data_IF_495000700461
#
_entry.id   IF_495000700461
#
_cell.length_a   1.000
_cell.length_b   1.000
_cell.length_c   1.000
_cell.angle_alpha   90.00
_cell.angle_beta   90.00
_cell.angle_gamma   90.00
#
_symmetry.space_group_name_H-M   'P 1'
#
loop_
_entity.id
_entity.type
_entity.pdbx_description
1 polymer ?
#
# COMPACT_ATOMS: atom_id res chain seq x y z
N UNK A 1 -33.05 -18.33 0.68
CA UNK A 1 -32.24 -16.43 1.44
C UNK A 1 -32.51 -15.89 0.74
N UNK A 2 -33.28 -14.64 1.70
CA UNK A 2 -34.19 -13.49 1.37
C UNK A 2 -33.26 -12.90 0.40
N UNK A 3 -34.44 -12.80 -0.71
CA UNK A 3 -33.26 -12.05 -2.04
C UNK A 3 -34.09 -10.53 -1.79
N UNK A 4 -32.79 -9.85 -1.41
CA UNK A 4 -32.95 -8.45 -1.43
C UNK A 4 -32.82 -7.57 -2.46
N UNK A 5 -32.21 -8.55 -3.63
CA UNK A 5 -32.29 -7.66 -4.96
C UNK A 5 -30.89 -6.43 -4.33
N UNK A 6 -31.34 -5.11 -5.36
CA UNK A 6 -30.85 -4.32 -5.38
C UNK A 6 -30.41 -3.28 -4.34
N UNK A 7 -31.56 -3.71 -3.22
CA UNK A 7 -31.28 -3.67 -1.60
C UNK A 7 -29.67 -3.84 -0.69
N UNK A 8 -29.46 -5.34 -1.30
CA UNK A 8 -28.03 -5.86 -1.22
C UNK A 8 -26.73 -5.12 -1.28
N UNK A 9 -26.74 -3.99 -2.44
CA UNK A 9 -25.79 -2.87 -2.94
C UNK A 9 -25.82 -1.85 -2.06
N UNK A 10 -27.04 -1.44 -1.11
CA UNK A 10 -27.16 -0.30 -0.29
C UNK A 10 -25.82 0.03 0.58
N UNK A 11 -25.67 -0.95 1.45
CA UNK A 11 -23.91 -1.17 2.41
C UNK A 11 -22.83 -0.70 1.42
N UNK A 12 -22.43 -1.12 0.75
CA UNK A 12 -21.68 -0.37 -0.56
C UNK A 12 -21.25 0.38 -1.15
N UNK A 13 -22.70 1.10 -1.41
CA UNK A 13 -22.92 2.31 -2.26
C UNK A 13 -22.63 3.54 -1.38
N UNK A 14 -23.50 2.92 0.14
CA UNK A 14 -23.68 4.84 0.98
C UNK A 14 -22.11 4.18 1.81
N UNK A 15 -21.40 3.30 1.94
CA UNK A 15 -19.83 3.23 2.01
C UNK A 15 -19.14 4.39 1.23
N UNK A 16 -19.20 3.90 -0.45
CA UNK A 16 -18.65 5.23 -1.21
C UNK A 16 -19.30 6.00 -1.51
N UNK A 17 -20.69 6.36 -1.09
CA UNK A 17 -21.20 7.86 -0.83
C UNK A 17 -20.55 8.52 0.12
N UNK A 18 -20.53 8.17 0.99
CA UNK A 18 -19.98 8.82 2.42
C UNK A 18 -18.54 8.73 2.34
N UNK A 19 -17.84 8.04 1.73
CA UNK A 19 -16.52 8.22 1.10
C UNK A 19 -16.16 8.99 0.35
N UNK A 20 -16.52 9.64 -0.23
CA UNK A 20 -16.46 10.57 -1.22
C UNK A 20 -16.83 12.08 -0.17
N UNK A 21 -17.76 12.01 0.45
CA UNK A 21 -18.19 13.35 1.07
C UNK A 21 -17.48 13.58 2.51
N UNK A 22 -17.20 12.37 3.44
CA UNK A 22 -16.02 12.70 4.24
C UNK A 22 -14.84 12.54 4.34
N UNK A 23 -14.50 11.96 3.18
CA UNK A 23 -13.09 11.51 3.26
C UNK A 23 -12.24 10.35 4.16
N UNK A 24 -13.36 9.96 5.01
CA UNK A 24 -13.33 8.93 5.89
C UNK A 24 -13.92 7.71 5.73
N UNK A 25 -12.75 6.76 5.49
CA UNK A 25 -13.16 5.30 5.49
C UNK A 25 -13.37 4.78 6.27
N UNK A 26 -13.00 4.66 7.64
CA UNK A 26 -13.43 3.92 8.65
C UNK A 26 -15.13 4.25 8.79
N UNK A 27 -15.36 5.87 8.91
CA UNK A 27 -16.79 5.66 9.29
C UNK A 27 -17.60 5.46 8.00
N UNK A 28 -17.00 5.54 6.84
CA UNK A 28 -18.17 5.42 5.56
C UNK A 28 -18.03 3.86 5.56
N UNK A 29 -17.30 2.57 6.09
CA UNK A 29 -17.78 1.33 6.18
C UNK A 29 -18.46 1.37 7.22
N UNK A 30 -18.00 1.67 8.09
CA UNK A 30 -19.16 1.69 9.79
C UNK A 30 -20.83 1.51 9.19
N UNK A 31 -21.01 3.61 8.63
CA UNK A 31 -22.42 3.39 7.57
C UNK A 31 -23.15 2.44 6.97
N UNK A 32 -22.36 1.93 5.82
CA UNK A 32 -22.35 0.49 5.66
C UNK A 32 -22.70 -0.26 6.06
N UNK A 33 -22.10 -0.76 7.22
CA UNK A 33 -22.85 -2.11 8.39
C UNK A 33 -23.94 -1.94 8.55
N UNK A 34 -23.95 -0.84 9.28
CA UNK A 34 -25.27 0.27 9.71
C UNK A 34 -26.01 0.06 9.04
N UNK A 35 -26.30 0.24 7.86
CA UNK A 35 -27.29 0.08 6.93
C UNK A 35 -27.40 -1.36 6.47
N UNK A 36 -26.45 -2.27 6.41
CA UNK A 36 -27.09 -3.77 5.79
C UNK A 36 -27.85 -4.01 6.98
N UNK A 37 -27.43 -3.86 8.16
CA UNK A 37 -28.02 -4.19 9.63
C UNK A 37 -29.49 -4.39 9.76
N UNK A 38 -29.98 -2.38 9.20
CA UNK A 38 -31.32 -2.19 9.23
C UNK A 38 -31.87 -2.80 8.39
N UNK A 39 -31.38 -2.83 6.80
CA UNK A 39 -32.39 -3.58 5.56
C UNK A 39 -32.71 -4.96 6.14
N UNK A 40 -31.65 -6.00 6.87
CA UNK A 40 -31.71 -7.33 7.01
C UNK A 40 -32.79 -7.78 8.32
N UNK A 41 -33.36 -6.68 8.96
CA UNK A 41 -33.92 -6.08 9.88
C UNK A 41 -33.11 -6.57 11.65
N UNK A 42 -31.99 -6.95 11.65
CA UNK A 42 -31.37 -6.78 13.00
C UNK A 42 -30.92 -5.33 13.48
N UNK A 43 -31.13 -5.92 14.88
CA UNK A 43 -31.14 -5.00 16.10
C UNK A 43 -29.66 -4.07 16.12
N UNK A 44 -29.62 -3.49 15.84
CA UNK A 44 -28.42 -2.17 15.82
C UNK A 44 -27.52 -2.14 16.32
N UNK A 45 -27.60 -2.66 17.91
CA UNK A 45 -26.83 -2.63 18.35
C UNK A 45 -26.13 -4.41 18.81
N UNK A 46 -27.61 -5.26 18.95
CA UNK A 46 -26.75 -6.78 18.90
C UNK A 46 -26.54 -7.33 18.01
N UNK A 47 -27.01 -6.88 16.79
CA UNK A 47 -26.51 -7.36 15.39
C UNK A 47 -25.32 -6.77 15.15
N UNK A 48 -24.95 -5.79 15.48
CA UNK A 48 -23.70 -5.00 15.24
C UNK A 48 -22.81 -5.74 16.38
N UNK A 49 -22.81 -5.92 17.30
CA UNK A 49 -21.97 -6.69 18.30
C UNK A 49 -21.46 -8.50 17.74
N UNK A 50 -23.07 -8.61 16.90
CA UNK A 50 -22.43 -10.32 16.85
C UNK A 50 -21.67 -10.14 15.38
N UNK A 51 -22.32 -9.39 14.67
CA UNK A 51 -20.99 -8.80 13.39
C UNK A 51 -19.91 -8.89 13.69
N UNK A 52 -19.32 -8.10 14.81
CA UNK A 52 -17.70 -7.74 15.20
C UNK A 52 -17.53 -9.38 15.89
N UNK A 53 -17.94 -10.19 16.47
CA UNK A 53 -18.06 -11.29 17.05
C UNK A 53 -17.33 -11.91 15.94
N UNK A 54 -18.24 -12.55 14.93
CA UNK A 54 -18.03 -13.04 13.54
C UNK A 54 -17.27 -12.76 12.85
N UNK A 55 -17.43 -11.88 12.40
CA UNK A 55 -16.51 -11.45 11.66
C UNK A 55 -14.36 -11.29 12.08
N UNK A 56 -14.75 -10.74 13.57
CA UNK A 56 -13.05 -10.60 14.08
C UNK A 56 -12.93 -11.75 14.51
N UNK A 57 -13.36 -12.58 15.34
CA UNK A 57 -13.12 -13.52 15.91
C UNK A 57 -12.69 -14.76 15.23
N UNK A 58 -12.00 -14.94 14.03
CA UNK A 58 -11.64 -15.87 13.07
C UNK A 58 -10.03 -15.65 13.14
N UNK A 59 -9.50 -16.63 13.04
CA UNK A 59 -7.95 -16.63 12.82
C UNK A 59 -7.44 -16.22 11.89
N UNK A 60 -8.35 -15.92 10.49
CA UNK A 60 -7.83 -15.54 9.51
C UNK A 60 -7.55 -13.97 9.27
N UNK A 61 -8.52 -13.19 10.43
CA UNK A 61 -8.65 -11.85 10.65
C UNK A 61 -7.37 -11.49 11.72
N UNK A 62 -7.03 -12.92 12.63
CA UNK A 62 -6.38 -12.47 13.76
C UNK A 62 -4.98 -12.52 12.61
N UNK A 63 -4.76 -13.58 12.27
CA UNK A 63 -3.24 -13.94 11.56
C UNK A 63 -2.72 -12.71 10.51
N UNK A 64 -4.00 -11.91 9.64
CA UNK A 64 -3.29 -10.72 9.30
C UNK A 64 -3.07 -9.51 10.23
N UNK A 65 -3.97 -9.50 11.54
CA UNK A 65 -3.47 -8.72 12.69
C UNK A 65 -1.91 -8.69 13.20
N UNK A 66 -2.12 -9.86 13.59
CA UNK A 66 -0.89 -10.11 13.64
C UNK A 66 0.42 -10.12 13.00
N UNK A 67 0.40 -9.71 11.39
CA UNK A 67 1.44 -9.38 10.89
C UNK A 67 1.60 -8.08 10.98
N UNK A 68 0.12 -7.22 10.77
CA UNK A 68 0.56 -5.93 10.59
C UNK A 68 1.48 -5.39 12.14
N UNK A 69 0.89 -5.86 13.20
CA UNK A 69 1.15 -5.88 14.08
C UNK A 69 3.05 -6.31 14.53
N UNK A 70 3.77 -7.01 14.01
CA UNK A 70 4.96 -7.22 14.20
C UNK A 70 5.76 -6.31 13.08
N UNK A 71 5.37 -5.73 11.36
CA UNK A 71 5.47 -4.95 10.83
C UNK A 71 5.70 -3.37 11.44
N UNK A 72 4.94 -3.25 12.01
CA UNK A 72 5.08 -1.85 12.59
C UNK A 72 6.12 -1.92 13.96
N UNK A 73 6.30 -2.70 14.53
CA UNK A 73 7.66 -3.14 15.72
C UNK A 73 8.60 -3.52 15.01
N UNK A 74 8.80 -3.44 13.54
CA UNK A 74 10.01 -3.92 13.32
C UNK A 74 10.19 -2.93 12.40
N UNK A 75 9.72 -1.94 11.85
CA UNK A 75 9.94 -0.46 11.41
C UNK A 75 10.22 0.16 12.50
N UNK A 76 9.96 0.69 13.70
CA UNK A 76 9.82 0.83 14.67
C UNK A 76 11.43 0.85 15.16
N UNK A 77 11.59 -0.20 15.32
CA UNK A 77 13.46 -1.05 15.69
C UNK A 77 14.35 -0.54 14.91
N UNK A 78 14.14 -0.24 13.43
CA UNK A 78 14.64 0.22 12.36
C UNK A 78 14.62 1.50 12.68
N UNK A 79 13.62 2.61 13.00
CA UNK A 79 13.86 4.33 13.48
C UNK A 79 14.79 4.20 14.92
N UNK A 80 14.81 3.19 15.74
CA UNK A 80 14.96 3.84 17.00
C UNK A 80 16.35 3.56 17.24
N UNK A 81 16.71 2.18 16.54
CA UNK A 81 18.62 1.82 16.41
C UNK A 81 19.08 2.66 15.70
N UNK A 82 18.74 3.75 14.42
CA UNK A 82 19.53 4.52 13.82
C UNK A 82 19.71 3.23 12.45
N UNK A 83 19.53 2.72 12.17
CA UNK A 83 19.36 1.50 11.69
C UNK A 83 19.61 2.37 9.97
N UNK A 84 19.06 3.07 9.90
CA UNK A 84 18.49 4.12 8.97
C UNK A 84 19.56 5.39 8.30
N UNK A 85 19.68 6.30 9.73
CA UNK A 85 20.93 6.84 9.30
C UNK A 85 22.38 6.16 8.76
N UNK A 86 22.47 4.51 9.08
CA UNK A 86 23.58 3.95 8.79
C UNK A 86 23.55 3.31 7.29
N UNK A 87 22.25 3.53 6.70
CA UNK A 87 22.01 3.45 5.28
C UNK A 87 22.15 4.75 4.61
N UNK A 88 22.02 5.72 4.76
CA UNK A 88 21.85 7.15 4.53
C UNK A 88 23.69 7.36 4.69
N UNK A 89 24.45 7.31 5.54
CA UNK A 89 25.33 7.22 5.95
C UNK A 89 26.84 6.62 4.86
N UNK A 90 26.29 5.62 4.60
CA UNK A 90 27.05 4.36 3.95
C UNK A 90 26.74 4.85 2.25
N UNK A 91 25.60 5.44 1.81
CA UNK A 91 25.70 5.72 0.53
C UNK A 91 26.54 7.02 0.17
N UNK A 92 26.25 8.12 1.14
CA UNK A 92 27.56 9.61 1.36
C UNK A 92 29.25 9.24 0.99
N UNK A 93 29.39 7.92 1.32
CA UNK A 93 30.87 8.06 1.34
C UNK A 93 31.27 7.90 0.51
N UNK A 94 31.40 7.89 -0.83
CA UNK A 94 31.89 6.85 -2.08
C UNK A 94 31.97 8.08 -3.76
N UNK A 95 30.40 8.62 -3.45
CA UNK A 95 30.20 8.67 -4.81
C UNK A 95 30.66 10.51 -5.46
N UNK A 96 31.07 10.83 -6.31
CA UNK A 96 30.49 11.73 -7.59
C UNK A 96 28.90 11.59 -7.72
N UNK A 97 28.25 12.20 -7.02
CA UNK A 97 26.89 12.50 -7.34
C UNK A 97 26.06 12.89 -8.36
N UNK A 98 26.51 12.66 -9.65
CA UNK A 98 25.31 13.12 -10.34
C UNK A 98 24.02 13.46 -10.29
N UNK A 99 23.82 14.15 -11.01
CA UNK A 99 21.96 13.96 -10.92
C UNK A 99 21.15 13.00 -11.07
N UNK A 100 21.49 11.73 -11.80
CA UNK A 100 21.49 10.66 -12.29
C UNK A 100 21.90 9.53 -11.56
N UNK A 101 22.78 9.77 -10.64
CA UNK A 101 23.44 8.96 -9.60
C UNK A 101 22.39 8.99 -8.12
N UNK A 102 22.12 10.50 -8.09
CA UNK A 102 21.15 10.46 -6.91
C UNK A 102 19.34 10.31 -6.58
N UNK A 103 19.66 10.30 -8.07
CA UNK A 103 17.80 9.90 -8.93
C UNK A 103 17.97 7.99 -8.63
N UNK A 104 18.71 7.62 -8.89
CA UNK A 104 18.79 6.41 -9.16
C UNK A 104 18.93 5.86 -7.70
N UNK A 105 19.98 6.22 -6.77
CA UNK A 105 20.26 5.91 -5.18
C UNK A 105 18.41 5.92 -4.31
N UNK A 106 18.02 7.49 -4.83
CA UNK A 106 16.41 7.58 -4.26
C UNK A 106 16.20 6.41 -4.33
N UNK A 107 15.44 5.98 -5.42
CA UNK A 107 14.80 4.74 -6.31
C UNK A 107 15.69 3.83 -5.53
N UNK A 108 16.43 3.22 -5.77
CA UNK A 108 17.23 1.67 -5.41
C UNK A 108 16.68 1.96 -3.34
N UNK A 109 16.72 2.78 -3.21
CA UNK A 109 16.47 2.95 -1.49
C UNK A 109 15.22 2.60 -1.17
N UNK A 110 14.13 3.81 -1.84
CA UNK A 110 12.86 3.42 -1.99
C UNK A 110 12.42 1.82 -1.86
N UNK A 111 12.62 1.10 -2.64
CA UNK A 111 12.74 -0.21 -2.70
C UNK A 111 13.05 -1.11 -1.97
N UNK A 112 14.13 -0.30 -1.63
CA UNK A 112 14.62 -1.22 -0.55
C UNK A 112 14.05 -1.07 0.72
N UNK A 113 13.31 -0.04 0.90
CA UNK A 113 12.41 0.25 2.24
C UNK A 113 10.91 -0.02 2.12
N UNK A 114 10.63 -1.46 1.37
CA UNK A 114 9.35 -1.69 0.60
C UNK A 114 8.12 -1.83 1.94
N UNK A 115 8.43 -2.12 3.38
CA UNK A 115 7.88 -2.69 4.30
C UNK A 115 6.82 -1.80 4.72
N UNK A 116 6.67 -0.53 4.51
CA UNK A 116 5.69 0.14 5.09
C UNK A 116 5.64 1.38 3.76
N UNK A 117 4.32 1.81 3.28
CA UNK A 117 4.39 2.83 2.35
C UNK A 117 4.27 4.33 3.14
N UNK A 118 3.87 4.43 4.27
CA UNK A 118 3.86 5.41 5.22
C UNK A 118 5.35 6.08 5.20
N UNK A 119 6.28 4.88 6.16
CA UNK A 119 7.54 5.15 6.31
C UNK A 119 8.62 5.45 5.55
N UNK A 120 8.60 4.49 3.99
CA UNK A 120 9.45 4.93 2.80
C UNK A 120 9.50 6.15 2.50
N UNK A 121 8.15 6.93 2.14
CA UNK A 121 8.52 8.15 1.61
C UNK A 121 9.51 9.34 2.73
N UNK A 122 9.24 8.83 3.64
CA UNK A 122 9.39 10.01 4.23
C UNK A 122 11.10 10.01 4.72
N UNK A 123 11.37 8.71 5.25
CA UNK A 123 12.89 8.15 5.16
C UNK A 123 14.04 8.63 3.96
N UNK A 124 13.18 8.46 3.11
CA UNK A 124 13.71 7.99 1.61
C UNK A 124 14.06 9.78 1.86
N UNK A 125 12.93 10.41 1.43
CA UNK A 125 13.09 11.81 1.09
C UNK A 125 14.06 12.84 2.01
N UNK A 126 14.29 12.30 3.42
CA UNK A 126 14.86 12.64 4.18
C UNK A 126 16.23 12.39 4.28
N UNK A 127 16.12 11.07 3.71
CA UNK A 127 18.04 11.04 3.42
C UNK A 127 18.65 11.52 2.30
N UNK A 128 17.85 11.34 1.38
CA UNK A 128 18.08 12.05 -0.04
C UNK A 128 18.46 13.10 -0.29
N UNK A 129 17.58 14.22 0.21
CA UNK A 129 17.14 15.35 0.38
C UNK A 129 18.44 16.04 0.32
N UNK A 130 19.60 16.36 1.04
CA UNK A 130 20.56 16.59 0.76
C UNK A 130 21.56 16.13 -0.46
N UNK A 131 21.27 15.13 -0.40
CA UNK A 131 22.44 14.54 -1.67
C UNK A 131 21.64 15.31 -3.02
N UNK A 132 20.27 15.20 -3.28
CA UNK A 132 19.39 15.86 -4.82
C UNK A 132 19.42 17.10 -4.40
N UNK A 133 19.74 17.71 -3.12
CA UNK A 133 19.76 19.37 -3.04
C UNK A 133 21.23 19.26 -3.95
N UNK A 134 22.52 19.06 -3.53
CA UNK A 134 23.86 19.04 -3.94
C UNK A 134 23.80 18.39 -5.31
N UNK A 135 23.38 17.36 -5.70
CA UNK A 135 22.97 17.17 -7.29
C UNK A 135 21.95 17.86 -8.45
N UNK A 136 21.44 19.59 -7.73
CA UNK A 136 20.73 20.00 -8.30
C UNK A 136 19.35 19.63 -8.90
N UNK A 137 18.76 18.38 -8.64
CA UNK A 137 17.66 17.98 -8.68
C UNK A 137 16.76 18.24 -7.83
N UNK A 138 15.41 18.92 -8.60
CA UNK A 138 14.37 19.24 -7.62
C UNK A 138 14.03 18.61 -6.82
N UNK A 139 13.05 19.36 -5.68
CA UNK A 139 12.45 18.72 -4.64
C UNK A 139 11.30 17.84 -5.12
N UNK A 140 10.72 18.65 -5.96
CA UNK A 140 9.54 17.80 -6.37
C UNK A 140 9.63 16.45 -7.60
N UNK A 141 10.69 16.32 -7.89
CA UNK A 141 11.60 15.02 -8.12
C UNK A 141 11.53 14.32 -7.42
N UNK A 142 12.31 14.91 -6.23
CA UNK A 142 12.82 13.89 -5.16
C UNK A 142 11.22 13.21 -4.35
N UNK A 143 10.47 14.06 -4.33
CA UNK A 143 9.17 13.61 -3.77
C UNK A 143 8.25 13.02 -4.96
N UNK A 144 8.46 12.97 -6.14
CA UNK A 144 8.09 11.93 -7.21
C UNK A 144 8.57 10.55 -6.47
N UNK A 145 9.89 10.54 -6.67
CA UNK A 145 10.79 9.15 -6.39
C UNK A 145 10.71 8.62 -5.03
N UNK A 146 10.05 9.57 -4.10
CA UNK A 146 9.80 8.66 -2.43
C UNK A 146 8.48 8.12 -3.02
N UNK A 147 7.27 9.25 -3.31
CA UNK A 147 6.13 8.30 -3.56
C UNK A 147 5.86 6.78 -4.34
N UNK A 148 6.36 7.65 -5.64
CA UNK A 148 6.70 5.86 -6.35
C UNK A 148 7.14 5.27 -5.89
N UNK A 149 8.08 5.30 -4.89
CA UNK A 149 8.92 4.01 -5.01
C UNK A 149 8.02 3.73 -3.50
N UNK A 150 6.49 3.98 -2.92
CA UNK A 150 6.39 3.56 -1.69
C UNK A 150 5.20 2.64 -2.06
N UNK A 151 3.50 3.06 -2.32
CA UNK A 151 2.57 2.71 -2.37
C UNK A 151 2.89 0.98 -3.70
N UNK A 152 3.30 2.05 -4.76
CA UNK A 152 3.56 1.13 -5.96
C UNK A 152 4.86 -0.35 -5.66
N UNK A 153 5.65 0.11 -4.97
CA UNK A 153 6.89 -1.05 -4.58
C UNK A 153 5.37 -2.12 -3.85
N UNK A 154 5.00 -1.62 -2.58
CA UNK A 154 4.29 -2.37 -1.71
C UNK A 154 3.13 -3.15 -2.84
N UNK A 155 2.07 -3.08 -3.60
CA UNK A 155 1.28 -3.64 -4.05
C UNK A 155 2.05 -4.80 -5.00
N UNK A 156 3.19 -4.66 -5.32
CA UNK A 156 4.16 -5.33 -6.21
C UNK A 156 4.66 -6.82 -5.52
N UNK A 157 5.11 -7.00 -4.04
CA UNK A 157 5.45 -7.51 -3.13
C UNK A 157 4.77 -8.18 -2.29
N UNK A 158 4.50 -9.29 -2.00
CA UNK A 158 3.03 -10.23 -1.35
C UNK A 158 3.91 -10.03 0.63
N UNK A 159 4.21 -9.84 0.81
CA UNK A 159 4.67 -10.04 2.40
C UNK A 159 4.93 -8.53 2.53
N UNK A 160 4.34 -7.06 2.37
CA UNK A 160 4.22 -5.85 2.42
C UNK A 160 3.01 -6.32 3.43
N UNK A 161 2.48 -4.74 4.33
CA UNK A 161 0.95 -4.94 4.99
C UNK A 161 0.23 -4.21 4.09
N UNK A 162 0.07 -3.99 2.48
CA UNK A 162 -1.07 -4.33 1.56
C UNK A 162 -1.13 -5.21 0.96
N UNK A 163 0.15 -6.16 0.53
CA UNK A 163 -0.16 -7.60 0.14
C UNK A 163 -1.04 -8.55 1.57
N UNK A 164 -0.55 -8.08 2.87
CA UNK A 164 -1.63 -9.12 3.45
C UNK A 164 -2.70 -8.62 3.82
N UNK A 165 -3.00 -7.24 3.80
CA UNK A 165 -3.93 -6.55 3.40
C UNK A 165 -5.19 -7.16 3.03
N UNK A 166 -4.94 -6.88 1.29
CA UNK A 166 -5.73 -7.81 0.52
C UNK A 166 -5.70 -9.11 0.50
N UNK A 167 -5.17 -10.13 0.50
CA UNK A 167 -4.71 -11.64 1.34
C UNK A 167 -6.02 -11.94 2.37
N UNK A 168 -6.17 -11.08 2.98
CA UNK A 168 -7.50 -10.78 4.31
C UNK A 168 -8.95 -10.56 3.36
N UNK A 169 -8.57 -9.85 2.60
CA UNK A 169 -10.21 -9.18 2.22
C UNK A 169 -10.38 -10.44 0.76
N UNK A 170 -9.60 -11.11 0.26
CA UNK A 170 -10.29 -11.98 -0.43
C UNK A 170 -10.52 -13.17 0.19
N UNK A 171 -10.51 -13.56 1.37
CA UNK A 171 -10.96 -14.66 1.95
C UNK A 171 -12.37 -14.56 1.97
N UNK A 172 -12.50 -16.13 1.61
CA UNK A 172 -13.89 -16.32 1.85
C UNK A 172 -14.87 -16.32 0.29
N UNK A 173 -13.95 -16.13 -1.31
CA UNK A 173 -14.04 -15.84 -2.50
C UNK A 173 -13.70 -16.77 -2.83
N UNK A 174 -14.57 -17.90 -3.28
CA UNK A 174 -14.32 -19.05 -4.56
C UNK A 174 -13.64 -20.23 -3.77
N UNK A 175 -12.25 -20.62 -4.02
CA UNK A 175 -11.37 -20.93 -3.45
C UNK A 175 -10.44 -20.73 -2.56
N UNK A 176 -10.49 -19.33 -2.05
CA UNK A 176 -9.70 -18.54 -1.06
C UNK A 176 -9.89 -18.88 0.40
N UNK A 177 -10.16 -20.09 0.97
CA UNK A 177 -10.75 -20.32 2.07
C UNK A 177 -10.07 -19.51 3.15
N UNK A 178 -9.11 -19.54 3.06
CA UNK A 178 -7.95 -18.72 4.42
C UNK A 178 -7.31 -17.95 3.63
N UNK A 179 -6.60 -16.83 4.87
CA UNK A 179 -5.58 -15.86 5.14
C UNK A 179 -4.50 -16.29 4.07
N UNK A 180 -3.93 -17.86 4.56
CA UNK A 180 -2.98 -18.16 3.57
C UNK A 180 -3.09 -18.42 1.89
N UNK A 181 -4.41 -19.17 1.63
CA UNK A 181 -4.77 -19.06 0.30
C UNK A 181 -4.67 -17.65 -0.40
N UNK A 182 -5.26 -16.59 0.30
CA UNK A 182 -5.74 -15.04 0.45
C UNK A 182 -3.77 -14.56 -0.30
N UNK A 183 -3.24 -14.66 0.71
CA UNK A 183 -1.57 -14.69 0.48
C UNK A 183 -1.03 -15.07 -1.12
N UNK A 184 -1.47 -16.61 -1.14
CA UNK A 184 -0.99 -17.10 -2.41
C UNK A 184 -1.42 -16.86 -3.85
N UNK A 185 -2.79 -16.24 -3.49
CA UNK A 185 -3.66 -15.54 -4.53
C UNK A 185 -2.72 -14.00 -4.27
N UNK A 186 -2.16 -13.20 -3.76
CA UNK A 186 -2.25 -12.44 -4.10
C UNK A 186 -0.44 -12.16 -4.60
N UNK A 187 0.47 -13.66 -4.22
CA UNK A 187 1.55 -14.19 -5.15
C UNK A 187 1.56 -14.07 -6.50
N UNK A 188 0.07 -14.90 -7.03
CA UNK A 188 -0.18 -15.40 -8.35
C UNK A 188 -0.75 -14.09 -8.80
N UNK A 189 -1.06 -13.01 -8.20
CA UNK A 189 -1.32 -11.41 -8.35
C UNK A 189 -0.34 -10.74 -9.67
N UNK A 190 0.93 -10.96 -8.57
CA UNK A 190 2.22 -10.04 -9.12
C UNK A 190 2.46 -9.78 -10.48
N UNK A 191 2.38 -10.89 -11.47
CA UNK A 191 2.77 -10.67 -13.00
C UNK A 191 1.78 -10.03 -13.50
N UNK A 192 0.72 -9.44 -13.22
CA UNK A 192 -0.57 -8.62 -13.33
C UNK A 192 -0.55 -7.46 -12.66
N UNK A 193 0.42 -7.14 -11.67
CA UNK A 193 0.37 -5.68 -11.24
C UNK A 193 0.97 -4.81 -11.46
N UNK A 194 0.53 -4.60 -12.89
CA UNK A 194 0.72 -3.60 -14.17
C UNK A 194 1.00 -1.83 -13.72
N UNK A 195 0.41 -2.19 -12.85
CA UNK A 195 0.34 -0.04 -12.53
C UNK A 195 1.79 -0.31 -11.46
N UNK A 196 1.97 -0.37 -10.92
CA UNK A 196 3.27 -0.65 -9.65
C UNK A 196 4.34 -0.98 -10.31
N UNK A 197 4.08 -2.10 -11.69
CA UNK A 197 5.35 -2.92 -12.13
C UNK A 197 5.72 -1.13 -13.09
N UNK A 198 4.64 -1.05 -14.08
CA UNK A 198 5.21 0.23 -15.02
C UNK A 198 5.58 1.10 -14.17
N UNK A 199 5.29 1.65 -12.95
CA UNK A 199 5.51 3.06 -11.98
C UNK A 199 7.13 2.85 -11.77
N UNK A 200 7.54 1.68 -11.16
CA UNK A 200 8.66 1.21 -11.33
C UNK A 200 9.70 1.64 -12.35
N UNK A 201 9.22 0.55 -13.72
CA UNK A 201 10.08 0.91 -14.43
C UNK A 201 9.93 2.46 -15.45
N UNK A 202 9.10 3.30 -15.12
CA UNK A 202 8.96 4.20 -15.34
C UNK A 202 9.97 5.40 -14.45
N UNK A 203 10.08 5.10 -12.65
CA UNK A 203 11.19 5.86 -12.38
C UNK A 203 12.99 5.54 -13.21
N UNK A 204 12.83 4.05 -13.26
CA UNK A 204 14.33 4.10 -13.71
C UNK A 204 14.76 4.51 -15.70
N UNK A 205 13.40 4.59 -16.10
CA UNK A 205 13.50 4.86 -17.69
C UNK A 205 13.60 6.82 -17.20
N UNK A 206 13.26 7.20 -16.23
CA UNK A 206 13.83 8.96 -16.14
C UNK A 206 14.77 9.06 -15.72
N UNK A 207 15.49 8.43 -14.57
CA UNK A 207 16.25 8.17 -13.51
C UNK A 207 17.77 8.03 -14.71
N UNK A 208 17.32 7.04 -15.08
CA UNK A 208 19.15 6.59 -16.19
C UNK A 208 18.82 7.37 -17.62
N UNK A 209 17.49 8.21 -17.66
CA UNK A 209 17.68 9.38 -18.88
C UNK A 209 17.10 8.80 -20.02
N UNK A 210 16.87 7.93 -20.46
CA UNK A 210 15.88 6.89 -21.60
C UNK A 210 14.33 7.94 -21.90
N UNK A 211 13.61 8.27 -20.88
CA UNK A 211 12.83 9.47 -20.82
C UNK A 211 13.36 10.22 -20.53
N UNK A 212 12.78 11.36 -21.14
CA UNK A 212 12.78 13.40 -20.96
C UNK A 212 11.85 13.42 -19.75
N UNK A 213 12.45 14.33 -18.69
CA UNK A 213 11.08 14.87 -18.26
C UNK A 213 10.24 15.62 -19.28
N UNK A 214 8.49 15.68 -18.78
CA UNK A 214 7.88 16.41 -19.54
C UNK A 214 7.01 16.94 -18.57
N UNK A 215 6.23 18.43 -19.15
CA UNK A 215 5.10 18.47 -18.15
C UNK A 215 5.79 19.73 -17.30
N UNK A 216 5.13 19.74 -16.12
CA UNK A 216 5.04 20.42 -14.98
C UNK A 216 6.58 20.64 -14.45
N UNK A 217 7.61 18.78 -14.54
CA UNK A 217 8.41 18.18 -13.87
C UNK A 217 9.76 18.92 -14.68
N UNK A 218 9.21 18.53 -15.77
CA UNK A 218 10.43 19.68 -16.47
C UNK A 218 11.13 20.72 -16.03
N UNK A 219 9.97 21.55 -15.83
CA UNK A 219 10.10 23.08 -15.78
C UNK A 219 11.25 22.96 -14.42
N UNK A 220 10.42 22.36 -13.52
CA UNK A 220 11.43 22.02 -12.38
C UNK A 220 12.48 21.30 -12.40
N UNK A 221 13.06 20.79 -12.80
CA UNK A 221 14.33 20.00 -13.28
C UNK A 221 15.53 21.23 -14.30
N UNK A 222 14.30 21.95 -15.16
CA UNK A 222 15.27 22.64 -15.61
C UNK A 222 15.72 23.86 -14.97
N UNK A 223 14.81 24.66 -13.89
CA UNK A 223 15.04 25.43 -13.03
C UNK A 223 16.04 25.27 -12.03
N UNK A 224 15.69 23.76 -10.79
CA UNK A 224 16.90 23.18 -10.47
C UNK A 224 18.56 23.42 -11.02
N UNK A 225 18.31 22.60 -12.46
CA UNK A 225 19.98 22.89 -13.11
C UNK A 225 20.51 24.31 -13.22
N UNK A 226 19.68 25.01 -13.77
CA UNK A 226 20.49 26.46 -14.43
C UNK A 226 20.25 27.56 -12.84
N UNK A 227 19.54 27.93 -12.36
CA UNK A 227 19.52 28.61 -11.28
C UNK A 227 19.81 28.06 -9.78
N UNK A 228 20.35 26.61 -9.75
CA UNK A 228 20.29 25.95 -8.08
C UNK A 228 19.22 26.09 -7.35
N UNK A 229 18.10 26.69 -7.61
CA UNK A 229 16.92 26.51 -7.00
C UNK A 229 15.85 25.23 -7.29
N UNK A 230 16.33 24.49 -6.03
CA UNK A 230 15.89 23.25 -5.80
C UNK A 230 14.07 23.16 -5.42
N UNK A 231 13.88 24.79 -5.28
CA UNK A 231 12.61 24.53 -4.93
C UNK A 231 11.38 25.59 -5.80
N UNK A 232 10.49 25.67 -6.17
CA UNK A 232 10.12 27.21 -6.89
C UNK A 232 9.82 28.45 -5.91
N UNK A 233 9.51 29.54 -6.83
CA UNK A 233 9.84 30.69 -6.24
C UNK A 233 8.50 30.96 -5.55
N UNK A 234 8.12 31.17 -4.26
CA UNK A 234 6.90 31.39 -3.81
C UNK A 234 6.58 30.08 -3.50
N UNK A 235 7.02 29.31 -3.23
CA UNK A 235 6.25 27.63 -2.75
C UNK A 235 6.61 27.60 -1.50
N UNK A 236 5.55 26.99 -0.99
CA UNK A 236 5.74 26.73 0.83
C UNK A 236 6.14 25.02 0.98
N UNK A 237 7.38 25.15 1.00
CA UNK A 237 7.75 23.40 1.35
C UNK A 237 7.62 23.20 2.64
N UNK A 238 7.10 21.72 2.83
CA UNK A 238 6.55 21.33 3.73
C UNK A 238 7.74 20.66 4.81
N UNK A 239 7.84 21.09 6.14
CA UNK A 239 8.98 20.41 6.73
C UNK A 239 8.11 19.96 7.82
N UNK A 240 8.87 18.24 8.07
CA UNK A 240 8.27 17.39 9.06
C UNK A 240 8.90 18.16 10.34
N UNK A 241 8.26 18.38 11.38
CA UNK A 241 8.28 18.62 12.84
C UNK A 241 7.76 17.38 13.48
N UNK A 242 7.01 16.36 12.67
CA UNK A 242 6.43 15.47 14.05
C UNK A 242 7.37 14.32 13.94
N UNK A 243 8.23 14.07 12.67
CA UNK A 243 8.72 12.37 12.35
C UNK A 243 9.98 12.39 13.31
N UNK A 244 10.16 14.10 14.32
CA UNK A 244 11.26 13.57 15.18
C UNK A 244 10.98 12.76 16.42
N UNK A 245 9.83 12.33 16.64
CA UNK A 245 9.57 11.50 17.48
C UNK A 245 9.91 10.50 18.05
N UNK A 246 10.55 9.66 16.91
CA UNK A 246 11.25 8.41 17.28
C UNK A 246 12.81 8.66 17.02
N UNK A 247 13.15 9.24 17.88
CA UNK A 247 14.68 10.07 17.75
C UNK A 247 15.48 9.15 17.51
N UNK A 248 16.69 8.14 17.08
CA UNK A 248 17.75 7.28 17.43
C UNK A 248 18.31 7.57 18.38
N UNK A 249 18.41 6.09 19.22
CA UNK A 249 19.58 6.00 20.16
C UNK A 249 20.70 7.10 20.27
N UNK A 250 20.31 8.21 20.86
CA UNK A 250 21.73 9.13 21.32
C UNK A 250 23.51 8.17 21.73
N UNK A 251 24.47 8.29 21.11
CA UNK A 251 25.68 7.39 21.43
C UNK A 251 25.49 5.54 20.94
N UNK A 252 24.28 5.55 20.54
CA UNK A 252 24.52 3.77 19.59
C UNK A 252 24.82 4.29 18.44
N UNK A 253 25.60 3.42 17.87
CA UNK A 253 26.25 2.90 16.45
C UNK A 253 25.74 1.83 15.71
N UNK A 254 24.62 2.31 15.19
CA UNK A 254 23.74 1.43 13.82
C UNK A 254 24.49 0.45 13.39
N UNK A 255 24.67 -0.42 12.92
CA UNK A 255 25.59 -1.12 11.92
C UNK A 255 24.14 -1.82 11.02
N UNK A 256 24.48 -1.67 9.61
CA UNK A 256 23.80 -1.46 8.71
C UNK A 256 23.20 -2.92 8.19
N UNK A 257 24.05 -4.18 8.35
CA UNK A 257 24.52 -5.18 8.35
C UNK A 257 22.84 -6.12 9.21
N UNK A 258 23.58 -5.92 10.37
CA UNK A 258 22.85 -6.50 11.51
C UNK A 258 21.29 -6.08 12.26
N UNK A 259 21.32 -4.71 12.02
CA UNK A 259 20.38 -3.77 12.40
C UNK A 259 19.18 -3.46 11.15
N UNK A 260 19.71 -3.53 9.73
CA UNK A 260 18.67 -3.70 9.22
C UNK A 260 18.84 -4.42 7.55
N UNK A 261 19.63 -5.13 7.26
CA UNK A 261 20.15 -5.85 6.36
C UNK A 261 18.93 -7.34 6.82
N UNK A 262 19.73 -7.97 7.21
CA UNK A 262 19.87 -9.18 7.98
C UNK A 262 18.13 -9.38 8.69
N UNK A 263 17.39 -8.22 9.28
CA UNK A 263 16.15 -8.70 9.89
C UNK A 263 15.13 -8.73 8.44
N UNK A 264 15.36 -7.73 7.45
CA UNK A 264 14.67 -7.58 6.18
C UNK A 264 15.17 -8.93 5.12
N UNK A 265 16.47 -9.72 5.31
CA UNK A 265 16.67 -10.68 4.78
C UNK A 265 16.06 -11.90 5.58
N UNK A 266 15.64 -12.00 6.53
CA UNK A 266 14.76 -13.34 7.42
C UNK A 266 13.79 -13.00 6.67
N UNK A 267 13.14 -11.99 6.66
CA UNK A 267 11.58 -11.85 6.32
C UNK A 267 11.39 -12.38 4.68
N UNK A 268 12.45 -12.13 3.75
CA UNK A 268 12.25 -12.56 2.20
C UNK A 268 12.61 -13.45 2.62
N UNK A 269 13.77 -14.24 3.15
CA UNK A 269 14.03 -15.43 2.91
C UNK A 269 13.26 -16.89 3.23
N UNK A 270 12.70 -16.44 4.90
CA UNK A 270 11.64 -17.43 5.62
C UNK A 270 10.23 -17.46 4.62
N UNK A 271 9.98 -16.06 3.98
CA UNK A 271 8.68 -16.31 3.40
C UNK A 271 8.52 -17.00 1.88
N UNK A 272 9.88 -16.55 1.24
CA UNK A 272 9.86 -17.10 0.05
C UNK A 272 10.56 -18.63 0.13
N UNK A 273 11.51 -18.76 0.85
CA UNK A 273 11.93 -20.35 1.55
C UNK A 273 10.62 -21.21 1.29
N UNK A 274 9.78 -20.64 2.60
CA UNK A 274 8.66 -22.12 3.00
C UNK A 274 7.86 -21.72 1.80
N UNK A 275 7.08 -20.91 0.89
CA UNK A 275 6.63 -20.85 -0.08
C UNK A 275 7.35 -22.18 -1.32
N UNK A 276 8.25 -21.68 -1.68
CA UNK A 276 9.09 -22.56 -2.18
C UNK A 276 9.17 -24.45 -1.63
N UNK A 277 9.53 -24.42 0.03
CA UNK A 277 9.61 -25.46 0.42
C UNK A 277 8.47 -26.48 0.88
N UNK A 278 7.45 -25.97 1.28
CA UNK A 278 6.04 -25.67 1.66
C UNK A 278 5.02 -25.46 1.06
N UNK A 279 4.98 -24.78 -0.14
CA UNK A 279 3.70 -24.66 -1.14
C UNK A 279 3.23 -23.28 -0.17
N UNK A 280 3.36 -22.63 0.56
CA UNK A 280 2.88 -22.00 1.31
C UNK A 280 3.51 -20.99 2.56
N UNK A 281 3.47 -19.60 2.11
CA UNK A 281 3.79 -18.51 2.70
C UNK A 281 3.95 -18.10 4.36
N UNK A 282 4.76 -18.68 4.90
CA UNK A 282 5.11 -18.30 6.16
C UNK A 282 5.28 -16.98 6.57
N UNK A 283 4.43 -15.60 6.44
CA UNK A 283 4.67 -14.61 6.26
C UNK A 283 4.96 -14.04 7.42
N UNK A 284 3.70 -14.63 8.61
CA UNK A 284 3.49 -14.14 10.19
C UNK A 284 5.08 -14.73 10.80
N UNK A 285 5.12 -16.13 10.74
CA UNK A 285 6.79 -16.53 11.14
C UNK A 285 7.40 -15.58 10.85
N UNK A 286 7.74 -15.22 9.69
CA UNK A 286 8.86 -14.65 9.13
C UNK A 286 9.09 -13.21 9.78
N UNK A 287 7.55 -12.51 10.29
CA UNK A 287 8.11 -10.86 10.72
C UNK A 287 8.59 -11.34 11.98
N UNK A 288 7.86 -12.73 13.02
CA UNK A 288 8.03 -12.47 14.31
C UNK A 288 9.61 -12.76 14.25
N UNK A 289 10.06 -13.75 13.16
CA UNK A 289 11.54 -14.13 13.71
C UNK A 289 12.32 -13.15 13.39
N UNK A 290 12.08 -12.33 12.51
CA UNK A 290 12.76 -10.93 12.27
C UNK A 290 12.79 -9.56 13.17
N UNK A 291 11.43 -9.65 14.16
CA UNK A 291 11.07 -8.87 14.95
C UNK A 291 12.17 -9.09 16.55
N UNK A 292 11.88 -10.79 16.46
CA UNK A 292 12.39 -11.60 17.83
C UNK A 292 14.32 -11.12 17.44
N UNK A 293 14.50 -11.44 16.22
CA UNK A 293 16.13 -10.90 16.02
C UNK A 293 16.77 -9.72 16.48
N UNK A 294 15.75 -8.80 16.02
CA UNK A 294 16.34 -7.77 16.74
C UNK A 294 16.23 -6.97 17.48
N UNK A 295 15.22 -7.63 18.16
CA UNK A 295 14.93 -7.55 20.08
C UNK A 295 16.48 -7.74 20.48
N UNK A 296 16.37 -9.28 20.25
CA UNK A 296 17.80 -9.93 20.79
C UNK A 296 18.93 -9.26 20.44
N UNK A 297 19.47 -8.33 19.32
CA UNK A 297 20.71 -8.11 18.93
C UNK A 297 20.41 -6.89 19.82
N UNK A 298 19.75 -5.97 19.71
CA UNK A 298 19.53 -4.75 20.21
C UNK A 298 19.55 -5.00 21.85
N UNK A 299 19.08 -5.76 22.45
CA UNK A 299 19.54 -6.00 23.57
C UNK A 299 20.96 -6.24 24.23
N UNK A 300 21.37 -7.42 23.61
CA UNK A 300 22.59 -7.89 23.76
C UNK A 300 23.67 -6.33 23.86
N UNK A 301 23.62 -5.84 22.06
CA UNK A 301 24.22 -4.40 22.22
C UNK A 301 24.13 -3.16 23.22
N UNK A 302 22.77 -3.26 24.61
CA UNK A 302 22.46 -2.63 25.11
C UNK A 302 22.03 -0.89 24.16
N UNK A 303 21.46 -1.13 23.33
CA UNK A 303 20.80 -0.45 22.22
C UNK A 303 19.67 -0.07 23.22
N UNK A 304 19.22 -0.47 23.59
CA UNK A 304 18.19 -0.76 24.83
C UNK A 304 17.75 -1.60 25.83
N UNK A 305 17.00 -1.02 26.91
CA UNK A 305 16.41 -1.86 28.25
C UNK A 305 15.69 -2.26 27.53
N UNK A 306 14.80 -3.38 28.07
CA UNK A 306 13.65 -4.43 28.22
C UNK A 306 12.19 -3.27 28.14
N UNK A 307 12.44 -2.09 28.80
CA UNK A 307 11.35 -1.31 28.78
C UNK A 307 11.33 0.10 27.76
N UNK A 308 12.19 0.18 27.79
CA UNK A 308 12.27 0.60 26.20
C UNK A 308 12.28 0.41 25.07
N UNK A 309 12.73 -0.98 24.67
CA UNK A 309 12.25 -1.81 23.70
C UNK A 309 10.43 -2.17 23.41
N UNK A 310 10.10 -2.31 24.73
CA UNK A 310 8.49 -2.15 25.03
C UNK A 310 7.80 -1.22 24.98
N UNK A 311 8.53 -0.04 24.86
CA UNK A 311 7.68 1.30 24.95
C UNK A 311 7.70 1.61 22.82
N UNK A 312 9.28 1.15 22.58
CA UNK A 312 9.44 1.53 21.22
C UNK A 312 8.39 0.38 20.19
N UNK A 313 8.08 -0.57 20.82
CA UNK A 313 6.92 -1.86 20.05
C UNK A 313 5.83 -1.43 20.25
N UNK A 314 5.39 -0.85 21.38
CA UNK A 314 3.81 -0.23 21.26
C UNK A 314 4.07 1.04 20.43
N UNK A 315 4.82 1.91 20.40
CA UNK A 315 4.53 2.81 19.28
C UNK A 315 4.44 2.49 17.81
N UNK A 316 5.35 1.30 17.55
CA UNK A 316 5.28 0.59 16.02
C UNK A 316 3.93 0.15 16.10
N UNK A 317 3.64 0.05 17.06
CA UNK A 317 2.11 -0.78 17.15
C UNK A 317 1.01 0.32 16.83
N UNK A 318 1.39 1.77 17.54
CA UNK A 318 0.13 2.62 17.15
C UNK A 318 0.39 3.32 15.86
N UNK A 319 1.32 2.84 15.03
CA UNK A 319 1.35 3.48 13.34
C UNK A 319 0.63 2.82 12.56
N UNK A 320 0.05 1.22 13.30
CA UNK A 320 -0.38 0.54 12.18
C UNK A 320 -2.11 0.43 12.75
N UNK A 321 -2.52 1.06 13.66
CA UNK A 321 -3.81 0.94 14.53
C UNK A 321 -4.96 1.49 13.49
N UNK A 322 -4.61 2.14 12.47
CA UNK A 322 -5.92 3.16 11.30
C UNK A 322 -6.05 1.84 10.60
N UNK A 323 -5.04 1.39 9.98
CA UNK A 323 -5.16 0.08 8.92
C UNK A 323 -5.86 -0.82 9.72
N UNK A 324 -5.41 -1.25 10.98
CA UNK A 324 -6.31 -2.59 11.48
C UNK A 324 -7.75 -2.11 11.69
N UNK A 325 -8.23 -0.74 12.09
CA UNK A 325 -9.53 -0.64 12.46
C UNK A 325 -10.46 -0.46 10.65
N UNK A 326 -9.35 -0.28 9.80
CA UNK A 326 -10.52 -0.08 8.77
C UNK A 326 -10.60 -1.89 8.02
N UNK A 327 -9.51 -2.28 8.21
CA UNK A 327 -9.35 -3.80 7.92
C UNK A 327 -10.49 -4.74 8.96
N UNK A 328 -11.09 -4.05 10.06
CA UNK A 328 -11.97 -4.73 10.71
C UNK A 328 -13.33 -4.69 10.61
N UNK A 329 -13.52 -3.11 10.02
CA UNK A 329 -14.81 -2.50 9.55
C UNK A 329 -14.98 -3.49 8.28
N UNK A 330 -13.90 -3.53 7.16
CA UNK A 330 -13.84 -4.44 6.15
C UNK A 330 -14.58 -6.02 6.12
N UNK A 331 -14.04 -6.51 7.25
CA UNK A 331 -14.41 -7.97 7.80
C UNK A 331 -15.93 -7.69 7.56
N UNK A 332 -16.47 -6.55 8.75
CA UNK A 332 -18.14 -6.61 9.16
C UNK A 332 -18.67 -6.17 7.94
N UNK A 333 -18.61 -5.23 6.96
CA UNK A 333 -19.35 -5.16 5.81
C UNK A 333 -19.43 -6.44 4.61
N UNK A 334 -17.88 -7.21 4.75
CA UNK A 334 -18.21 -8.52 3.73
C UNK A 334 -18.97 -9.47 4.68
N UNK A 335 -19.24 -9.30 5.46
CA UNK A 335 -20.13 -10.62 6.77
C UNK A 335 -21.55 -9.83 5.78
N UNK A 336 -21.70 -8.50 6.62
CA UNK A 336 -23.06 -7.94 6.11
C UNK A 336 -23.45 -8.59 4.32
N UNK A 337 -22.50 -8.43 3.51
CA UNK A 337 -23.02 -8.17 2.25
C UNK A 337 -23.15 -10.13 2.03
N UNK A 338 -22.70 -10.68 2.76
CA UNK A 338 -23.03 -12.41 2.44
C UNK A 338 -24.21 -12.47 2.66
N UNK A 339 -24.73 -11.91 3.98
CA UNK A 339 -26.12 -12.14 4.39
C UNK A 339 -26.93 -11.65 3.48
N UNK A 340 -26.96 -10.45 2.91
CA UNK A 340 -27.97 -9.52 1.95
C UNK A 340 -27.62 -10.32 0.80
N UNK A 341 -26.88 -11.51 0.46
CA UNK A 341 -26.80 -11.60 -0.86
C UNK A 341 -26.24 -10.77 -1.99
N UNK A 342 -25.30 -10.03 -1.67
CA UNK A 342 -25.20 -8.98 -2.21
C UNK A 342 -24.24 -9.30 -3.99
N UNK A 343 -23.59 -10.80 -3.27
CA UNK A 343 -22.71 -11.35 -4.55
C UNK A 343 -23.55 -11.80 -6.12
N UNK A 344 -24.65 -12.49 -5.45
CA UNK A 344 -25.62 -13.05 -6.52
C UNK A 344 -26.44 -11.92 -7.24
N UNK A 345 -26.81 -11.28 -6.31
CA UNK A 345 -27.67 -9.89 -6.83
C UNK A 345 -26.55 -9.38 -8.17
N UNK A 346 -25.45 -8.95 -7.61
CA UNK A 346 -23.91 -8.42 -8.47
C UNK A 346 -24.34 -9.12 -9.84
N UNK A 347 -23.73 -10.66 -9.58
CA UNK A 347 -23.70 -11.60 -10.71
C UNK A 347 -24.67 -11.64 -11.90
N UNK A 348 -26.39 -11.85 -11.30
CA UNK A 348 -27.18 -11.81 -12.11
C UNK A 348 -27.59 -10.50 -13.19
N UNK A 349 -27.18 -8.94 -12.69
CA UNK A 349 -27.30 -8.33 -12.69
C UNK A 349 -26.40 -7.78 -14.07
N UNK A 350 -25.36 -8.20 -13.95
CA UNK A 350 -23.91 -8.22 -14.88
C UNK A 350 -23.57 -9.48 -15.58
N UNK A 351 -24.21 -11.01 -15.30
CA UNK A 351 -23.81 -11.75 -16.44
C UNK A 351 -23.58 -11.52 -18.12
N UNK A 352 -24.84 -10.75 -18.65
CA UNK A 352 -25.25 -10.56 -19.54
C UNK A 352 -23.87 -9.92 -20.59
N UNK A 353 -23.64 -9.10 -19.48
CA UNK A 353 -22.52 -7.95 -20.65
C UNK A 353 -21.02 -7.67 -20.15
N UNK A 354 -21.10 -8.32 -18.87
CA UNK A 354 -19.77 -8.59 -18.15
C UNK A 354 -18.33 -9.57 -18.94
N UNK A 355 -17.30 -8.86 -19.23
CA UNK A 355 -16.65 -9.99 -20.05
C UNK A 355 -15.16 -9.32 -19.03
N UNK A 356 -13.99 -10.30 -19.72
CA UNK A 356 -12.93 -10.74 -18.80
C UNK A 356 -12.47 -8.82 -19.25
N UNK A 357 -12.65 -8.29 -20.35
CA UNK A 357 -12.31 -7.06 -20.91
C UNK A 357 -12.69 -6.21 -19.74
N UNK A 358 -14.04 -6.12 -19.69
CA UNK A 358 -14.73 -5.28 -18.89
C UNK A 358 -14.62 -5.33 -17.58
N UNK A 359 -14.20 -6.44 -16.56
CA UNK A 359 -14.15 -6.65 -15.26
C UNK A 359 -12.75 -6.14 -15.45
N UNK A 360 -11.61 -6.45 -16.05
CA UNK A 360 -10.50 -5.51 -15.37
C UNK A 360 -10.18 -4.48 -15.82
N UNK A 361 -10.47 -3.78 -16.42
CA UNK A 361 -10.60 -2.31 -17.51
C UNK A 361 -11.59 -1.34 -15.93
N UNK A 362 -12.99 -1.96 -15.90
CA UNK A 362 -13.90 -1.27 -14.75
C UNK A 362 -13.14 -1.48 -13.64
N UNK A 363 -12.63 -2.14 -13.01
CA UNK A 363 -12.02 -2.50 -11.71
C UNK A 363 -10.78 -2.09 -11.85
N UNK A 364 -9.83 -1.73 -12.42
CA UNK A 364 -9.07 -0.21 -12.26
C UNK A 364 -9.37 0.79 -12.46
N UNK A 365 -9.98 1.29 -13.40
CA UNK A 365 -10.70 2.59 -13.65
C UNK A 365 -11.46 3.39 -12.39
N UNK A 366 -12.05 2.30 -11.97
CA UNK A 366 -13.32 2.79 -10.58
C UNK A 366 -12.53 2.69 -9.37
N UNK A 367 -11.85 2.11 -9.30
CA UNK A 367 -10.57 2.24 -8.15
C UNK A 367 -9.41 3.06 -8.25
N UNK A 368 -9.29 3.38 -9.36
CA UNK A 368 -8.37 4.73 -9.62
C UNK A 368 -9.36 5.82 -9.13
N UNK A 369 -10.62 6.36 -9.63
CA UNK A 369 -11.76 7.25 -9.63
C UNK A 369 -11.57 7.37 -8.05
N UNK A 370 -12.57 6.30 -7.31
CA UNK A 370 -12.28 6.07 -6.13
C UNK A 370 -11.29 6.73 -5.38
N UNK A 371 -10.31 6.12 -5.42
CA UNK A 371 -8.78 6.40 -4.58
C UNK A 371 -8.63 7.93 -4.32
N UNK A 372 -8.24 8.15 -5.85
CA UNK A 372 -8.14 9.81 -6.14
C UNK A 372 -8.80 11.09 -5.12
N UNK A 373 -10.17 10.60 -5.12
CA UNK A 373 -10.92 11.42 -4.80
C UNK A 373 -11.33 11.41 -3.04
N UNK A 374 -10.85 10.17 -3.16
CA UNK A 374 -10.81 9.52 -1.11
C UNK A 374 -9.54 9.74 -0.31
N UNK A 375 -8.38 9.87 -1.44
CA UNK A 375 -7.21 10.03 -0.12
C UNK A 375 -6.83 8.96 0.08
N UNK A 376 -7.68 7.61 -0.04
CA UNK A 376 -7.10 6.03 0.35
C UNK A 376 -7.63 4.99 -0.58
N UNK A 377 -6.48 3.88 -0.33
CA UNK A 377 -6.55 3.11 -1.17
C UNK A 377 -7.00 2.06 -0.32
N UNK A 378 -6.67 1.79 0.58
CA UNK A 378 -6.92 1.01 1.73
C UNK A 378 -8.60 0.75 1.95
N UNK A 379 -9.51 1.85 2.00
CA UNK A 379 -10.87 1.90 2.22
C UNK A 379 -11.99 1.78 0.50
N UNK A 380 -10.99 2.01 -0.66
CA UNK A 380 -11.63 1.01 -2.04
C UNK A 380 -11.36 -0.31 -1.92
N UNK A 381 -10.28 -0.45 -1.60
CA UNK A 381 -10.00 -1.77 -1.73
C UNK A 381 -10.86 -2.88 -0.78
N UNK A 382 -11.44 -2.51 0.64
CA UNK A 382 -12.39 -2.81 1.14
C UNK A 382 -13.58 -3.41 0.63
N UNK A 383 -14.10 -1.95 -0.21
CA UNK A 383 -15.72 -1.88 -0.96
C UNK A 383 -15.45 -2.29 -2.52
N UNK A 384 -14.57 -2.33 -2.71
CA UNK A 384 -14.65 -3.23 -4.27
C UNK A 384 -14.01 -4.65 -4.15
N UNK A 385 -13.40 -5.07 -3.56
CA UNK A 385 -13.28 -6.41 -3.29
C UNK A 385 -14.46 -7.10 -3.45
N UNK A 386 -15.19 -7.41 -2.70
CA UNK A 386 -16.78 -7.59 -2.29
C UNK A 386 -17.66 -7.94 -3.28
N UNK A 387 -17.21 -6.89 -4.62
CA UNK A 387 -18.26 -6.13 -5.61
C UNK A 387 -17.19 -7.39 -6.91
N UNK A 388 -16.35 -7.05 -7.06
CA UNK A 388 -15.39 -7.59 -8.01
C UNK A 388 -14.87 -9.47 -8.14
N UNK A 389 -14.75 -9.87 -7.03
CA UNK A 389 -14.36 -10.98 -6.81
C UNK A 389 -15.05 -11.59 -7.27
N UNK A 390 -16.86 -11.67 -6.89
CA UNK A 390 -17.81 -12.78 -7.09
C UNK A 390 -17.74 -12.52 -8.50
N UNK A 391 -17.58 -12.15 -9.24
CA UNK A 391 -17.44 -11.49 -11.23
C UNK A 391 -16.55 -12.46 -11.38
N UNK A 392 -15.71 -12.11 -10.88
CA UNK A 392 -14.09 -13.10 -11.63
C UNK A 392 -14.38 -14.36 -11.06
N UNK A 393 -15.21 -15.15 -10.34
CA UNK A 393 -15.12 -16.18 -9.74
C UNK A 393 -16.74 -16.80 -10.67
N UNK A 394 -17.37 -15.88 -10.55
CA UNK A 394 -18.38 -16.44 -11.78
C UNK A 394 -18.10 -17.28 -13.09
N UNK A 395 -17.23 -15.74 -13.52
CA UNK A 395 -16.34 -16.14 -14.88
C UNK A 395 -15.57 -17.20 -15.46
N UNK A 396 -15.03 -17.59 -13.99
CA UNK A 396 -14.24 -18.77 -14.15
C UNK A 396 -14.98 -19.97 -13.81
N UNK A 397 -15.99 -20.56 -13.44
CA UNK A 397 -16.74 -21.57 -12.74
C UNK A 397 -16.62 -21.67 -11.47
N UNK A 398 -15.84 -20.45 -10.76
CA UNK A 398 -15.25 -20.89 -9.03
C UNK A 398 -14.02 -20.86 -9.26
N UNK A 399 -13.13 -21.16 -10.29
CA UNK A 399 -11.73 -21.64 -10.05
C UNK A 399 -10.97 -20.38 -10.39
N UNK A 400 -9.91 -20.56 -9.37
CA UNK A 400 -8.77 -19.25 -9.23
C UNK A 400 -7.89 -19.34 -10.28
N UNK A 401 -8.31 -18.83 -11.49
CA UNK A 401 -7.56 -18.67 -12.59
C UNK A 401 -6.36 -17.63 -12.86
N UNK A 402 -6.38 -17.23 -13.76
CA UNK A 402 -5.05 -16.15 -14.33
C UNK A 402 -6.67 -14.70 -14.48
N UNK A 403 -7.53 -15.16 -14.71
CA UNK A 403 -8.42 -13.76 -14.22
C UNK A 403 -8.67 -13.01 -13.50
N UNK A 404 -8.80 -14.13 -12.06
CA UNK A 404 -9.07 -13.79 -10.92
C UNK A 404 -7.93 -12.93 -10.05
N UNK A 405 -6.53 -13.82 -10.32
CA UNK A 405 -5.41 -12.70 -10.09
C UNK A 405 -5.35 -11.43 -10.94
N UNK A 406 -5.20 -11.56 -12.15
CA UNK A 406 -5.46 -10.39 -12.81
C UNK A 406 -6.43 -9.03 -12.49
N UNK A 407 -7.91 -9.81 -11.53
CA UNK A 407 -8.66 -8.90 -11.38
C UNK A 407 -8.36 -8.15 -9.53
N UNK A 408 -7.73 -9.12 -8.55
CA UNK A 408 -6.73 -8.39 -7.65
C UNK A 408 -5.95 -7.61 -7.96
N UNK A 409 -4.75 -8.16 -9.19
CA UNK A 409 -4.03 -6.15 -9.50
C UNK A 409 -4.78 -5.42 -9.94
N UNK A 410 -5.86 -5.25 -10.51
CA UNK A 410 -6.78 -3.97 -11.26
C UNK A 410 -7.06 -2.98 -10.46
N UNK A 411 -7.90 -4.12 -9.07
CA UNK A 411 -8.31 -3.94 -7.85
C UNK A 411 -6.89 -2.82 -7.17
N UNK A 412 -5.75 -3.31 -6.75
CA UNK A 412 -4.71 -3.05 -5.93
C UNK A 412 -4.17 -1.86 -6.80
N UNK A 413 -4.14 -1.72 -8.47
CA UNK A 413 -3.65 -1.06 -9.03
C UNK A 413 -3.64 0.45 -8.88
N UNK A 414 -5.32 -0.26 -9.49
CA UNK A 414 -5.84 1.11 -9.41
C UNK A 414 -6.04 1.96 -8.17
N UNK A 415 -6.53 1.61 -6.85
CA UNK A 415 -6.35 2.25 -5.89
C UNK A 415 -4.90 2.50 -5.23
N UNK A 416 -3.77 2.12 -5.96
CA UNK A 416 -2.49 2.48 -5.74
C UNK A 416 -2.38 3.62 -6.42
N UNK A 417 -2.64 3.51 -8.06
CA UNK A 417 -3.08 5.04 -8.97
C UNK A 417 -3.63 6.16 -8.30
N UNK A 418 -4.90 5.55 -7.64
CA UNK A 418 -5.64 7.01 -7.64
C UNK A 418 -4.67 7.92 -5.81
N UNK A 419 -4.55 6.96 -5.18
CA UNK A 419 -3.86 7.17 -3.58
C UNK A 419 -2.42 7.85 -4.12
N UNK A 420 -1.46 7.41 -4.68
CA UNK A 420 -0.45 8.09 -4.74
C UNK A 420 -0.02 9.33 -5.74
N UNK A 421 -1.53 9.45 -6.21
CA UNK A 421 -1.27 10.67 -7.02
C UNK A 421 -2.42 11.93 -6.58
N UNK A 422 -3.16 11.60 -5.70
CA UNK A 422 -4.18 12.54 -5.20
C UNK A 422 -3.67 12.99 -4.21
N UNK A 423 -4.03 15.16 -4.31
CA UNK A 423 -3.53 16.08 -3.10
C UNK A 423 -4.56 15.40 -1.90
N UNK A 424 -4.95 14.63 -1.59
CA UNK A 424 -5.26 14.18 -0.06
C UNK A 424 -5.10 12.80 -0.04
N UNK A 425 -3.68 12.21 -0.39
CA UNK A 425 -3.19 11.36 0.09
C UNK A 425 -2.35 11.76 0.91
N UNK A 426 -2.37 10.56 2.07
CA UNK A 426 -1.40 10.51 3.35
C UNK A 426 0.05 10.28 2.74
N UNK A 427 0.52 9.40 2.03
CA UNK A 427 1.42 9.21 0.88
C UNK A 427 2.02 9.83 0.15
N UNK A 428 1.26 10.85 -0.13
CA UNK A 428 1.72 11.85 -1.20
C UNK A 428 1.90 13.05 -0.13
N UNK A 429 1.24 13.38 0.81
CA UNK A 429 1.85 14.14 1.95
C UNK A 429 3.18 14.11 2.40
N UNK A 430 3.12 12.99 2.79
CA UNK A 430 4.40 12.19 3.65
C UNK A 430 5.40 12.14 2.49
N UNK A 431 5.08 12.17 1.06
CA UNK A 431 6.22 12.26 0.11
C UNK A 431 7.17 13.86 -0.19
N UNK A 432 6.29 14.61 0.21
CA UNK A 432 5.92 16.22 -0.08
C UNK A 432 6.94 16.29 1.16
N UNK A 433 6.65 16.38 2.35
CA UNK A 433 7.30 16.29 3.85
C UNK A 433 8.66 15.69 4.08
N UNK A 434 8.55 14.32 3.17
CA UNK A 434 10.32 13.90 3.53
C UNK A 434 11.04 14.46 2.55
N UNK A 435 11.30 14.85 1.26
CA UNK A 435 11.70 15.59 0.40
C UNK A 435 11.84 17.22 0.72
N UNK A 436 10.49 17.63 1.75
CA UNK A 436 10.45 18.81 1.53
C UNK A 436 10.18 19.51 0.28
N UNK A 437 9.25 19.20 -0.12
CA UNK A 437 8.45 19.59 -1.45
C UNK A 437 6.90 20.43 -1.06
N UNK A 438 7.15 21.56 -1.61
CA UNK A 438 5.37 21.84 -1.63
C UNK A 438 4.43 20.86 -1.79
N UNK A 439 3.39 20.69 -1.41
CA UNK A 439 2.76 19.42 -1.95
C UNK A 439 2.15 19.73 -3.23
N UNK A 440 1.58 21.00 -3.25
CA UNK A 440 0.71 21.28 -4.99
C UNK A 440 1.61 21.10 -6.01
N UNK A 441 2.88 21.84 -5.75
CA UNK A 441 3.93 21.53 -6.95
C UNK A 441 4.53 20.27 -7.05
N UNK A 442 4.67 19.39 -5.23
CA UNK A 442 4.57 18.00 -5.90
C UNK A 442 3.87 17.17 -7.23
N UNK A 443 2.34 17.31 -6.20
CA UNK A 443 0.89 16.61 -7.11
C UNK A 443 1.13 17.42 -8.68
N UNK A 444 0.73 18.70 -9.06
CA UNK A 444 1.14 18.84 -10.29
C UNK A 444 1.94 18.46 -11.45
N UNK A 445 3.35 18.09 -10.52
CA UNK A 445 4.45 17.51 -11.18
C UNK A 445 4.45 15.83 -11.22
N UNK A 446 3.92 15.14 -10.23
CA UNK A 446 3.53 13.71 -10.26
C UNK A 446 2.45 13.32 -11.48
N UNK A 447 1.18 14.19 -10.99
CA UNK A 447 0.21 13.89 -11.92
C UNK A 447 0.21 13.50 -13.53
N UNK A 448 0.85 14.38 -14.38
CA UNK A 448 1.03 13.41 -15.51
C UNK A 448 1.71 12.21 -15.67
N UNK A 449 2.72 12.41 -15.17
CA UNK A 449 3.64 10.40 -14.74
C UNK A 449 2.66 9.32 -14.37
N UNK A 450 2.21 9.61 -13.51
CA UNK A 450 1.13 8.64 -12.78
C UNK A 450 0.15 8.68 -13.86
N UNK A 451 -0.81 9.74 -14.87
CA UNK A 451 -1.99 9.50 -15.65
C UNK A 451 -1.38 8.59 -16.87
N UNK A 452 0.41 8.98 -17.44
CA UNK A 452 0.31 8.15 -18.13
C UNK A 452 0.56 6.73 -18.16
N UNK A 453 1.40 6.11 -16.71
CA UNK A 453 1.57 4.62 -16.38
C UNK A 453 0.40 4.63 -16.62
N UNK A 454 -1.20 5.05 -15.72
CA UNK A 454 -2.72 4.09 -15.69
C UNK A 454 -3.18 4.12 -16.78
N UNK A 455 -3.23 5.07 -18.14
CA UNK A 455 -3.25 4.99 -19.36
C UNK A 455 -2.45 3.81 -19.55
N UNK A 456 -1.44 3.29 -19.99
CA UNK A 456 -1.15 2.32 -20.34
C UNK A 456 -0.98 0.96 -19.74
N UNK A 457 -1.48 1.29 -18.11
CA UNK A 457 -2.22 0.09 -17.58
C UNK A 457 -3.61 -0.31 -17.99
N UNK A 458 -4.64 0.86 -17.67
CA UNK A 458 -5.98 0.40 -18.89
C UNK A 458 -5.43 -0.34 -19.88
N UNK A 459 -4.74 -0.45 -20.90
CA UNK A 459 -4.40 -0.53 -22.29
C UNK A 459 -3.94 -1.75 -22.29
N UNK A 460 -3.21 -2.06 -21.09
CA UNK A 460 -2.81 -3.63 -20.35
C UNK A 460 -3.79 -4.49 -19.86
N UNK A 461 -4.64 -3.81 -19.40
CA UNK A 461 -5.85 -4.71 -18.56
C UNK A 461 -6.70 -5.42 -19.47
N UNK A 462 -6.93 -3.94 -20.90
CA UNK A 462 -8.09 -4.91 -21.73
C UNK A 462 -7.43 -5.28 -22.79
N UNK A 463 -6.06 -5.77 -23.03
CA UNK A 463 -4.94 -6.54 -23.44
C UNK A 463 -5.48 -7.73 -22.54
N UNK A 464 -5.17 -8.09 -21.56
CA UNK A 464 -4.73 -9.19 -20.51
C UNK A 464 -6.17 -9.90 -21.08
N UNK A 465 -7.01 -8.88 -20.91
CA UNK A 465 -9.20 -9.82 -20.59
C UNK A 465 -9.34 -9.70 -21.70
N UNK A 466 -8.18 -9.94 -23.25
CA UNK A 466 -8.50 -10.33 -24.61
C UNK A 466 -8.02 -11.29 -24.39
N UNK A 467 -6.80 -11.95 -23.97
CA UNK A 467 -5.99 -13.00 -23.62
C UNK A 467 -6.74 -14.01 -22.99
N UNK A 468 -7.29 -13.71 -22.16
CA UNK A 468 -8.25 -14.50 -21.14
C UNK A 468 -9.70 -14.47 -21.35
N UNK A 469 -10.09 -14.47 -22.17
CA UNK A 469 -11.43 -14.88 -22.98
C UNK A 469 -11.87 -15.88 -22.88
#
# INVERSE_FOLDING_TARGET
MDNYGILSLAPALIAVILAFITREALFSILCGVLVGLLITGQDLLFGFTGIIQSALGNADFIWVIGIEVFIGIMVAFFQKSGAIEAVANKLNEKLHITPRIAQIMGAALGILVFFSDYFSPLFVGNVMRPITDKAKVSREKLAWLCDCTSAPVCITLPFTSWGVYVAGLVVGFGTFATAEAGQDAVIHSIPFQLYGILTIVMIFLVALGFLPDYGPMKKAEERARTTGKVVADGSTPMLSRELDNIKPKEGFKSNLILHFLIPALIVIAVTIGTYVIMGSAKTLEAFVLAVVYQAIVLLIQKAFNIREMIQVATEGIKSVVSAMLILSMAYCINAISKTLGTSSYVISVTESWMTPVTLLALAFAVCAFMSFFTGTSWGVYAIMIPIVMPLAFNMTGGEATNLVYATIAAVMGGGCFGDHCSPLSDTTILSSLGAGSDHVDHVKTQLPYALTVAVITCIGYIIIGICLK
#
